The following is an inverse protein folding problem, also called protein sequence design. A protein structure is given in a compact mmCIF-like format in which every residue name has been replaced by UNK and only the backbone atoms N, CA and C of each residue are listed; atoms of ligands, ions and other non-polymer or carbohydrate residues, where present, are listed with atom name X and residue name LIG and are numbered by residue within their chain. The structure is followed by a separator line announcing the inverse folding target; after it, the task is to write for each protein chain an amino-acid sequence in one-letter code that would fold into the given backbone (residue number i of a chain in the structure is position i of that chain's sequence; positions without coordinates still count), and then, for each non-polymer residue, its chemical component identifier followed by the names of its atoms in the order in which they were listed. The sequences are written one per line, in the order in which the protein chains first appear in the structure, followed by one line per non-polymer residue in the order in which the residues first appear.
data_IF_266472268014
#
_entry.id   IF_266472268014
#
_cell.length_a   1.000
_cell.length_b   1.000
_cell.length_c   1.000
_cell.angle_alpha   90.00
_cell.angle_beta   90.00
_cell.angle_gamma   90.00
#
_symmetry.space_group_name_H-M   'P 1'
#
loop_
_entity.id
_entity.type
_entity.pdbx_description
1 polymer ?
#
# COMPACT_ATOMS: atom_id res chain seq x y z
N UNK A 1 9.53 5.81 9.43
CA UNK A 1 11.01 5.61 10.72
C UNK A 1 10.42 5.75 11.77
N UNK A 2 9.73 5.54 12.13
CA UNK A 2 9.06 5.41 13.69
C UNK A 2 9.44 3.71 13.77
N UNK A 3 8.68 2.78 13.01
CA UNK A 3 8.70 2.28 12.95
C UNK A 3 10.15 1.46 12.95
N UNK A 4 11.19 1.69 12.17
CA UNK A 4 12.30 1.35 11.96
C UNK A 4 13.07 0.93 13.48
N UNK A 5 12.86 2.29 13.86
CA UNK A 5 13.61 3.10 14.89
C UNK A 5 13.17 2.33 16.35
N UNK A 6 11.89 2.11 16.09
CA UNK A 6 10.93 1.16 17.28
C UNK A 6 11.66 -0.16 17.53
N UNK A 7 12.27 -0.79 16.14
CA UNK A 7 12.97 -2.32 15.86
C UNK A 7 14.47 -1.69 15.90
N UNK A 8 15.08 -0.83 16.59
CA UNK A 8 16.29 -0.82 16.69
C UNK A 8 17.24 -0.42 15.30
N UNK A 9 16.53 -0.02 14.03
CA UNK A 9 17.44 -0.26 12.95
C UNK A 9 17.62 1.39 12.84
N UNK A 10 18.83 1.79 12.27
CA UNK A 10 19.24 3.08 12.33
C UNK A 10 19.29 3.37 10.78
N UNK A 11 17.96 3.64 10.17
CA UNK A 11 17.65 4.14 8.46
C UNK A 11 17.21 5.49 8.59
N UNK A 12 18.18 6.13 7.62
CA UNK A 12 17.75 7.13 7.30
C UNK A 12 16.33 7.87 6.63
N UNK A 13 16.01 8.65 6.24
CA UNK A 13 14.49 8.76 5.89
C UNK A 13 14.64 8.77 4.11
N UNK A 14 15.88 9.37 3.87
CA UNK A 14 15.99 9.56 2.23
C UNK A 14 16.72 7.95 1.59
N UNK A 15 17.28 7.58 2.72
CA UNK A 15 17.71 5.97 2.62
C UNK A 15 16.39 5.06 1.83
N UNK A 16 15.29 5.47 3.52
CA UNK A 16 13.42 4.54 3.21
C UNK A 16 13.51 4.99 1.77
N UNK A 17 13.22 6.42 1.24
CA UNK A 17 12.41 6.77 0.45
C UNK A 17 13.11 6.29 -1.03
N UNK A 18 14.25 6.31 -1.16
CA UNK A 18 15.11 5.57 -2.29
C UNK A 18 14.91 4.06 -2.35
N UNK A 19 15.03 2.95 -1.16
CA UNK A 19 14.59 1.70 -1.34
C UNK A 19 13.10 1.58 -1.75
N UNK A 20 12.09 2.71 -1.26
CA UNK A 20 10.88 2.50 -1.42
C UNK A 20 10.57 2.64 -2.77
N UNK A 21 11.00 3.26 -3.27
CA UNK A 21 11.10 4.19 -5.13
C UNK A 21 11.67 2.93 -5.52
N UNK A 22 12.48 2.27 -5.71
CA UNK A 22 13.70 1.34 -5.81
C UNK A 22 12.85 0.08 -6.34
N UNK A 23 12.11 -0.28 -4.95
CA UNK A 23 10.99 -1.51 -4.77
C UNK A 23 10.25 -1.66 -5.65
N UNK A 24 9.25 -0.07 -5.70
CA UNK A 24 7.98 -0.29 -6.47
C UNK A 24 8.41 -0.26 -8.15
N UNK A 25 9.23 0.55 -8.41
CA UNK A 25 9.76 0.44 -10.59
C UNK A 25 9.87 -0.96 -9.99
N UNK A 26 11.00 -2.29 -9.59
CA UNK A 26 11.18 -3.68 -9.85
C UNK A 26 9.90 -4.09 -9.93
N UNK A 27 8.61 -3.67 -8.72
CA UNK A 27 7.23 -4.98 -8.68
C UNK A 27 6.60 -4.28 -10.13
N UNK A 28 6.76 -2.98 -10.72
CA UNK A 28 5.83 -3.05 -11.46
C UNK A 28 6.29 -3.47 -12.57
N UNK A 29 7.76 -3.60 -13.22
CA UNK A 29 8.37 -3.85 -14.46
C UNK A 29 9.17 -5.28 -14.18
N UNK A 30 8.48 -6.11 -13.24
CA UNK A 30 9.28 -7.31 -13.38
C UNK A 30 8.37 -8.39 -14.19
N UNK A 31 9.47 -9.39 -15.05
CA UNK A 31 8.36 -10.21 -15.94
C UNK A 31 7.35 -10.93 -15.68
N UNK A 32 7.39 -11.39 -14.46
CA UNK A 32 6.47 -12.61 -13.94
C UNK A 32 5.72 -12.04 -12.90
N UNK A 33 4.11 -11.72 -13.18
CA UNK A 33 3.65 -11.26 -12.52
C UNK A 33 3.51 -9.80 -12.20
N UNK A 34 3.60 -8.89 -12.87
CA UNK A 34 3.91 -7.34 -12.83
C UNK A 34 2.73 -6.85 -11.70
N UNK A 35 3.07 -5.98 -10.98
CA UNK A 35 2.09 -4.79 -10.01
C UNK A 35 1.86 -4.15 -10.59
N UNK A 36 0.14 -4.66 -11.33
CA UNK A 36 -0.66 -3.25 -12.14
C UNK A 36 -1.92 -3.25 -10.93
N UNK A 37 -3.29 -2.41 -11.60
CA UNK A 37 -4.03 -3.08 -11.18
C UNK A 37 -5.27 -3.39 -11.87
N UNK A 38 -5.99 -4.35 -11.90
CA UNK A 38 -6.79 -5.04 -12.81
C UNK A 38 -8.26 -4.07 -12.92
N UNK A 39 -8.62 -4.49 -14.47
CA UNK A 39 -10.23 -4.14 -14.16
C UNK A 39 -11.28 -3.64 -13.24
N UNK A 40 -11.14 -4.99 -12.55
CA UNK A 40 -11.97 -5.25 -11.49
C UNK A 40 -11.57 -4.76 -10.28
N UNK A 41 -10.45 -4.43 -9.59
CA UNK A 41 -9.96 -3.79 -8.60
C UNK A 41 -10.19 -2.60 -8.32
N UNK A 42 -10.60 -2.12 -6.87
CA UNK A 42 -11.03 -0.56 -6.65
C UNK A 42 -9.87 -0.21 -6.09
N UNK A 43 -9.56 0.89 -6.29
CA UNK A 43 -8.60 1.64 -5.74
C UNK A 43 -9.27 2.23 -4.71
N UNK A 44 -8.15 2.55 -3.79
CA UNK A 44 -8.42 2.88 -2.41
C UNK A 44 -6.67 3.98 -2.10
N UNK A 45 -6.91 5.42 -2.38
CA UNK A 45 -5.91 5.88 -1.59
C UNK A 45 -6.50 6.34 -0.16
N UNK A 46 -4.99 5.79 0.33
CA UNK A 46 -4.80 5.72 1.85
C UNK A 46 -4.00 6.92 2.82
N UNK A 47 -3.75 7.81 1.72
CA UNK A 47 -2.65 8.59 2.15
C UNK A 47 -3.41 9.61 3.43
N UNK A 48 -3.83 9.81 3.26
CA UNK A 48 -4.84 10.74 4.43
C UNK A 48 -6.06 9.94 5.42
N UNK A 49 -5.93 9.02 5.15
CA UNK A 49 -6.75 7.94 5.98
C UNK A 49 -6.22 7.48 7.45
N UNK A 50 -6.68 7.03 8.51
CA UNK A 50 -6.54 6.20 9.94
C UNK A 50 -7.16 4.86 9.27
N UNK A 51 -6.37 4.24 10.05
CA UNK A 51 -6.73 2.79 9.93
C UNK A 51 -7.59 2.51 10.15
N UNK A 52 -8.72 2.73 10.62
CA UNK A 52 -9.77 2.95 11.55
C UNK A 52 -10.90 3.03 9.91
N UNK A 53 -10.57 4.39 9.40
CA UNK A 53 -11.12 4.77 8.19
C UNK A 53 -11.13 4.11 6.96
N UNK A 54 -9.72 3.58 7.10
CA UNK A 54 -9.76 2.49 5.85
C UNK A 54 -10.23 1.17 5.76
N UNK A 55 -10.62 0.22 7.23
CA UNK A 55 -10.97 -0.55 7.95
C UNK A 55 -12.86 -0.25 7.39
N UNK A 56 -13.55 0.75 7.92
CA UNK A 56 -14.75 1.02 7.49
C UNK A 56 -14.74 0.78 5.37
N UNK A 57 -13.68 1.50 4.56
CA UNK A 57 -13.95 1.78 3.59
C UNK A 57 -14.37 0.36 3.14
N UNK A 58 -13.28 -0.08 3.46
CA UNK A 58 -12.57 -1.90 2.85
C UNK A 58 -14.19 -2.71 2.72
N UNK A 59 -14.55 -2.14 4.38
CA UNK A 59 -15.89 -3.32 4.88
C UNK A 59 -16.77 -3.08 3.88
N UNK A 60 -17.36 -1.68 4.07
CA UNK A 60 -18.56 -0.79 3.19
C UNK A 60 -18.51 -1.25 1.46
N UNK A 61 -17.27 -1.38 1.13
CA UNK A 61 -17.10 -2.31 -0.18
C UNK A 61 -17.77 -3.58 -0.57
N UNK A 62 -17.56 -4.69 0.59
CA UNK A 62 -17.56 -6.09 0.81
C UNK A 62 -19.43 -5.97 0.64
N UNK A 63 -19.75 -5.21 1.12
CA UNK A 63 -21.28 -5.28 1.79
C UNK A 63 -21.89 -4.71 1.00
N UNK A 64 -21.38 -3.84 -0.07
CA UNK A 64 -22.44 -3.29 -1.47
C UNK A 64 -21.86 -4.33 -2.16
N UNK A 65 -21.01 -5.17 -2.09
CA UNK A 65 -20.76 -6.11 -3.53
C UNK A 65 -21.76 -7.49 -3.01
N UNK A 66 -21.83 -8.07 -2.04
CA UNK A 66 -22.58 -8.76 -1.48
C UNK A 66 -23.88 -8.40 -1.75
N UNK A 67 -25.02 -7.09 -1.34
CA UNK A 67 -26.11 -7.11 -1.56
C UNK A 67 -26.67 -6.66 -3.07
N UNK A 68 -25.65 -7.30 -4.11
CA UNK A 68 -26.29 -7.49 -5.29
C UNK A 68 -26.45 -8.83 -5.53
#
# INVERSE_FOLDING_TARGET
MIQNLELGFNTGFNEVLYEVKKRDEQDMNREVDPLHKTEDSVFIDCTELTIEEVIERIIGLVEEKKGK
#
